data_IF_070787725646
#
_entry.id   IF_070787725646
#
_cell.length_a   1.000
_cell.length_b   1.000
_cell.length_c   1.000
_cell.angle_alpha   90.00
_cell.angle_beta   90.00
_cell.angle_gamma   90.00
#
_symmetry.space_group_name_H-M   'P 1'
#
loop_
_entity.id
_entity.type
_entity.pdbx_description
1 polymer ?
#
# COMPACT_ATOMS: atom_id res chain seq x y z
N UNK A 1 14.76 7.69 -8.19
CA UNK A 1 13.39 7.48 -7.40
C UNK A 1 12.04 7.35 -8.56
N UNK A 2 11.38 6.61 -8.60
CA UNK A 2 10.63 6.50 -9.73
C UNK A 2 8.82 6.51 -8.95
N UNK A 3 8.57 7.35 -9.48
CA UNK A 3 7.07 7.57 -8.56
C UNK A 3 5.91 6.63 -9.28
N UNK A 4 5.39 5.75 -8.85
CA UNK A 4 4.74 4.47 -9.62
C UNK A 4 3.30 4.69 -8.95
N UNK A 5 2.20 3.78 -8.76
CA UNK A 5 0.83 3.64 -8.67
C UNK A 5 0.68 2.40 -7.89
N UNK A 6 -0.21 2.01 -6.71
CA UNK A 6 -0.67 0.76 -6.57
C UNK A 6 -1.94 0.73 -7.58
N UNK A 7 -2.02 1.27 -8.62
CA UNK A 7 -2.58 0.96 -9.53
C UNK A 7 -2.08 -0.58 -10.70
N UNK A 8 -0.28 -0.02 -10.57
CA UNK A 8 0.31 -1.65 -10.99
C UNK A 8 -0.30 -3.22 -10.79
N UNK A 9 -0.60 -3.05 -9.22
CA UNK A 9 -0.51 -3.94 -8.61
C UNK A 9 -2.06 -4.30 -8.51
N UNK A 10 -2.71 -3.73 -8.15
CA UNK A 10 -4.21 -3.66 -7.70
C UNK A 10 -4.94 -4.06 -9.66
N UNK A 11 -4.58 -3.06 -10.24
CA UNK A 11 -5.41 -2.89 -11.66
C UNK A 11 -6.81 -1.87 -11.30
N UNK A 12 -7.06 -1.40 -12.21
CA UNK A 12 -8.05 -0.53 -12.60
C UNK A 12 -8.82 -0.75 -13.55
N UNK A 13 -9.68 -0.31 -12.96
CA UNK A 13 -11.02 -0.79 -14.66
C UNK A 13 -10.31 0.19 -15.84
N UNK A 14 -10.28 -0.24 -17.13
CA UNK A 14 -10.03 0.82 -18.29
C UNK A 14 -8.65 1.59 -17.84
N UNK A 15 -7.63 0.61 -17.26
CA UNK A 15 -6.53 1.75 -16.56
C UNK A 15 -5.33 0.72 -17.22
N UNK A 16 -5.25 0.22 -18.39
CA UNK A 16 -4.35 -1.37 -18.69
C UNK A 16 -3.35 -0.27 -18.74
N UNK A 17 -3.18 0.51 -19.84
CA UNK A 17 -1.88 1.06 -20.00
C UNK A 17 -1.46 2.10 -19.08
N UNK A 18 -2.22 2.39 -17.71
CA UNK A 18 -1.81 3.29 -17.13
C UNK A 18 -0.50 2.32 -16.05
N UNK A 19 -1.72 0.93 -15.85
CA UNK A 19 -0.94 0.11 -14.99
C UNK A 19 0.24 -0.79 -15.40
N UNK A 20 0.47 -0.87 -16.86
CA UNK A 20 1.47 -1.14 -17.45
C UNK A 20 2.73 -0.14 -17.65
N UNK A 21 2.55 1.22 -17.35
CA UNK A 21 3.38 1.86 -17.00
C UNK A 21 3.87 1.87 -15.53
N UNK A 22 3.19 1.66 -14.74
CA UNK A 22 3.51 1.59 -13.45
C UNK A 22 4.03 0.45 -13.19
N UNK A 23 4.12 -0.81 -13.87
CA UNK A 23 4.32 -2.05 -13.23
C UNK A 23 5.90 -2.11 -13.67
N UNK A 24 6.19 -1.14 -15.60
CA UNK A 24 7.22 -1.09 -16.01
C UNK A 24 8.18 -0.36 -14.96
N UNK A 25 7.71 0.87 -14.44
CA UNK A 25 8.56 1.66 -13.37
C UNK A 25 8.71 1.01 -12.00
N UNK A 26 8.12 -0.12 -11.82
CA UNK A 26 8.45 -1.47 -10.63
C UNK A 26 9.53 -2.12 -10.92
N UNK A 27 9.43 -2.65 -12.17
CA UNK A 27 10.66 -3.35 -12.80
C UNK A 27 11.73 -2.68 -13.39
N UNK A 28 11.41 -1.28 -13.18
CA UNK A 28 13.08 -0.54 -13.67
C UNK A 28 13.91 -0.50 -12.43
N UNK A 29 12.94 -0.32 -11.22
CA UNK A 29 13.95 0.41 -9.99
C UNK A 29 14.25 -1.22 -9.53
N UNK A 30 13.46 -2.52 -9.62
CA UNK A 30 14.64 -3.74 -9.46
C UNK A 30 15.67 -4.13 -10.22
N UNK A 31 15.74 -3.82 -11.81
CA UNK A 31 16.65 -3.80 -12.82
C UNK A 31 17.88 -2.92 -12.24
N UNK A 32 17.56 -1.84 -12.09
CA UNK A 32 18.46 -0.66 -11.56
C UNK A 32 19.09 -1.47 -10.10
N UNK A 33 18.90 -1.92 -9.18
CA UNK A 33 19.18 -2.47 -8.16
C UNK A 33 20.14 -3.48 -8.31
N UNK A 34 19.24 -4.57 -9.22
CA UNK A 34 20.50 -5.72 -9.68
C UNK A 34 22.02 -5.15 -10.52
N UNK A 35 21.71 -3.96 -10.56
CA UNK A 35 23.37 -3.19 -11.10
C UNK A 35 23.75 -2.38 -10.64
N UNK A 36 23.63 -2.86 -9.72
CA UNK A 36 24.38 -2.03 -8.32
C UNK A 36 24.11 -0.22 -8.24
N UNK A 37 22.70 -0.13 -9.36
CA UNK A 37 22.70 0.95 -9.19
C UNK A 37 21.33 1.32 -8.06
N UNK A 38 21.85 2.84 -7.47
CA UNK A 38 20.47 3.72 -7.22
C UNK A 38 18.98 3.45 -7.02
N UNK A 39 18.15 2.73 -7.11
CA UNK A 39 16.40 3.23 -7.23
C UNK A 39 15.85 2.92 -6.42
N UNK A 40 14.49 3.20 -6.40
CA UNK A 40 13.31 3.04 -5.33
C UNK A 40 12.24 3.40 -6.31
N UNK A 41 10.56 2.68 -6.38
CA UNK A 41 9.58 2.74 -7.12
C UNK A 41 8.75 2.88 -5.63
N UNK A 42 7.43 3.50 -6.06
CA UNK A 42 6.92 4.21 -4.95
C UNK A 42 6.13 4.26 -5.23
N UNK A 43 5.00 3.11 -5.08
CA UNK A 43 3.22 3.08 -5.49
C UNK A 43 2.66 3.65 -4.15
N UNK A 44 2.27 4.73 -5.08
CA UNK A 44 1.27 5.82 -4.37
C UNK A 44 -0.19 5.18 -4.26
N UNK A 45 -0.47 5.09 -3.52
CA UNK A 45 -2.28 5.24 -3.45
C UNK A 45 -2.89 6.20 -3.10
N UNK A 46 -4.03 7.00 -3.02
CA UNK A 46 -4.92 7.70 -3.50
C UNK A 46 -4.19 9.01 -2.88
N UNK A 47 -3.91 10.16 -3.70
CA UNK A 47 -3.45 11.60 -3.53
C UNK A 47 -4.69 12.18 -3.68
N UNK A 48 -5.52 12.75 -2.06
CA UNK A 48 -6.32 13.19 -2.21
C UNK A 48 -6.66 15.13 -2.02
N UNK A 49 -5.37 15.54 -1.56
CA UNK A 49 -5.32 17.19 -1.77
C UNK A 49 -5.07 17.62 -2.65
N UNK A 50 -4.46 16.73 -3.62
CA UNK A 50 -3.58 17.24 -5.05
C UNK A 50 -3.50 16.51 -6.27
N UNK A 51 -4.04 17.23 -7.27
CA UNK A 51 -3.99 16.15 -8.60
C UNK A 51 -5.55 15.39 -9.27
N UNK A 52 -5.47 14.89 -10.38
CA UNK A 52 -6.70 14.30 -10.57
C UNK A 52 -7.64 13.89 -10.18
N UNK A 53 -7.81 13.09 -9.09
CA UNK A 53 -8.84 12.92 -8.32
C UNK A 53 -9.24 13.60 -7.15
N UNK A 54 -8.41 14.95 -6.84
CA UNK A 54 -8.98 15.82 -6.35
C UNK A 54 -9.79 16.61 -7.15
N UNK A 55 -9.82 16.71 -8.20
CA UNK A 55 -10.55 17.42 -9.08
C UNK A 55 -11.88 16.71 -9.89
N UNK A 56 -11.81 15.49 -9.33
CA UNK A 56 -13.05 14.59 -9.58
C UNK A 56 -13.86 13.74 -8.57
N UNK A 57 -14.85 14.08 -8.10
CA UNK A 57 -15.72 13.67 -6.86
C UNK A 57 -15.88 12.41 -7.50
N UNK A 58 -16.39 12.04 -8.62
CA UNK A 58 -16.72 10.76 -9.08
C UNK A 58 -15.85 9.86 -9.15
N UNK A 59 -14.68 10.08 -9.65
CA UNK A 59 -13.64 8.97 -9.18
C UNK A 59 -13.04 9.39 -7.85
N UNK A 60 -12.89 10.19 -6.92
CA UNK A 60 -12.46 10.06 -5.49
C UNK A 60 -13.89 9.14 -4.99
N UNK A 61 -15.05 9.00 -5.22
CA UNK A 61 -16.02 8.34 -4.81
C UNK A 61 -15.94 6.68 -5.43
N UNK A 62 -15.17 6.41 -6.43
CA UNK A 62 -15.55 5.43 -6.97
C UNK A 62 -13.84 4.74 -5.99
N UNK A 63 -12.85 4.97 -6.09
CA UNK A 63 -11.61 4.69 -5.33
C UNK A 63 -12.10 4.51 -4.07
N UNK A 64 -12.82 5.35 -3.46
CA UNK A 64 -13.52 4.78 -1.68
C UNK A 64 -13.75 3.67 -1.52
N UNK A 65 -14.67 3.87 -2.77
CA UNK A 65 -15.35 2.00 -2.35
C UNK A 65 -14.85 0.75 -2.57
N UNK A 66 -13.55 0.99 -3.09
CA UNK A 66 -12.11 -0.38 -3.01
C UNK A 66 -12.04 -0.23 -1.80
N UNK A 67 -12.03 0.59 -1.00
CA UNK A 67 -12.17 0.05 1.05
C UNK A 67 -10.66 0.00 1.43
N UNK A 68 -9.51 -0.01 0.40
CA UNK A 68 -8.19 -0.41 0.53
C UNK A 68 -7.42 0.65 0.08
N UNK A 69 -7.82 2.07 0.00
CA UNK A 69 -6.96 3.28 -0.41
C UNK A 69 -7.03 4.31 0.43
N UNK A 70 -5.58 4.18 1.23
CA UNK A 70 -5.94 5.30 2.61
C UNK A 70 -5.28 6.68 1.71
N UNK A 71 -5.74 7.97 1.92
CA UNK A 71 -5.29 8.99 1.42
C UNK A 71 -3.99 9.46 2.25
N UNK A 72 -2.90 9.71 1.05
CA UNK A 72 -1.62 9.82 1.33
C UNK A 72 -1.30 11.37 0.87
N UNK A 73 -1.66 11.86 2.02
CA UNK A 73 -0.81 13.09 2.46
C UNK A 73 0.53 13.86 1.25
N UNK A 74 0.74 15.38 0.81
CA UNK A 74 1.42 16.02 0.36
C UNK A 74 2.76 15.65 1.25
N UNK A 75 2.48 16.25 2.27
CA UNK A 75 3.33 16.07 3.62
C UNK A 75 4.23 14.63 3.80
N UNK A 76 3.34 13.34 3.48
CA UNK A 76 3.89 11.59 3.56
C UNK A 76 4.50 11.39 2.28
N UNK A 77 4.27 12.36 1.15
CA UNK A 77 4.97 12.20 -0.23
C UNK A 77 6.26 12.72 0.15
N UNK A 78 6.32 14.19 0.70
CA UNK A 78 7.15 15.18 0.92
C UNK A 78 8.67 14.30 1.88
N UNK A 79 8.13 13.42 2.52
CA UNK A 79 8.64 12.92 3.55
C UNK A 79 9.64 11.99 3.14
N UNK A 80 9.30 11.18 2.46
CA UNK A 80 9.36 9.96 1.33
C UNK A 80 10.25 10.01 0.32
N UNK A 81 9.96 11.48 -0.20
CA UNK A 81 11.01 12.38 -1.39
C UNK A 81 12.52 12.71 -0.50
N UNK A 82 12.31 13.27 0.66
CA UNK A 82 13.34 13.51 1.40
C UNK A 82 14.36 12.42 2.20
N UNK A 83 13.83 11.16 2.82
CA UNK A 83 14.24 9.89 2.83
C UNK A 83 14.89 9.23 1.44
N UNK A 84 14.14 9.06 0.55
CA UNK A 84 14.60 8.34 -0.54
C UNK A 84 15.62 8.89 -1.03
N UNK A 85 15.49 10.81 -1.43
CA UNK A 85 16.95 11.03 -2.16
C UNK A 85 17.75 11.48 -1.55
N UNK A 86 17.96 11.16 -0.55
CA UNK A 86 19.40 11.32 0.45
C UNK A 86 20.34 10.51 -0.36
N UNK A 87 21.83 11.38 -0.64
CA UNK A 87 22.85 10.49 -1.32
C UNK A 87 23.35 10.09 -0.59
N UNK A 88 23.30 9.95 0.82
CA UNK A 88 23.75 9.02 1.78
C UNK A 88 23.04 7.31 1.90
N UNK A 89 22.24 7.50 1.74
CA UNK A 89 21.20 6.82 2.09
C UNK A 89 21.59 5.25 1.09
N UNK A 90 21.91 3.98 1.80
CA UNK A 90 22.97 2.83 1.04
C UNK A 90 21.88 2.54 0.13
N UNK A 91 22.51 1.91 -1.11
CA UNK A 91 22.51 0.87 -1.43
C UNK A 91 20.92 -0.07 -1.45
N UNK A 92 19.45 0.16 -1.72
CA UNK A 92 18.76 -0.74 -1.17
C UNK A 92 18.88 -2.08 -1.77
N UNK A 93 18.85 -2.91 -1.21
CA UNK A 93 18.14 -4.40 -0.65
C UNK A 93 17.50 -4.56 -2.15
N UNK A 94 16.87 -5.67 -3.14
CA UNK A 94 15.66 -5.83 -3.81
C UNK A 94 14.33 -5.91 -3.55
N UNK A 95 14.48 -6.26 -2.03
CA UNK A 95 12.73 -6.87 -1.63
C UNK A 95 12.47 -4.84 -0.91
N UNK A 96 13.45 -3.96 -1.03
CA UNK A 96 13.02 -2.42 -0.69
C UNK A 96 13.46 -1.61 -1.98
N UNK A 97 13.59 -2.21 -3.00
CA UNK A 97 13.71 -1.33 -4.52
C UNK A 97 11.66 -0.83 -4.51
N UNK A 98 11.08 -1.55 -4.46
CA UNK A 98 9.48 -1.18 -4.45
C UNK A 98 8.70 -1.16 -3.20
N UNK A 99 8.27 0.08 -2.87
CA UNK A 99 7.37 0.28 -1.47
C UNK A 99 5.81 0.45 -2.12
N UNK A 100 5.08 0.07 -1.39
CA UNK A 100 3.58 0.66 -1.61
C UNK A 100 3.50 1.62 -0.34
N UNK A 101 2.41 2.81 -0.43
CA UNK A 101 2.12 4.08 0.78
C UNK A 101 0.91 4.03 0.11
N UNK A 102 0.32 4.79 1.73
CA UNK A 102 -1.44 4.34 0.92
C UNK A 102 -2.17 3.48 0.99
N UNK A 103 -2.14 2.07 1.36
CA UNK A 103 -2.84 0.66 1.38
C UNK A 103 -3.56 1.01 2.85
N UNK A 104 -4.64 0.12 3.37
CA UNK A 104 -5.09 0.36 4.24
C UNK A 104 -5.27 -1.44 4.46
N UNK A 105 -4.87 -1.94 5.73
CA UNK A 105 -4.69 -3.12 6.17
C UNK A 105 -6.15 -3.72 6.17
N UNK A 106 -6.42 -5.14 5.20
CA UNK A 106 -7.70 -5.87 5.58
C UNK A 106 -8.20 -5.76 7.29
N UNK A 107 -7.56 -6.04 7.79
CA UNK A 107 -8.43 -6.13 9.35
C UNK A 107 -8.37 -4.98 10.05
N UNK A 108 -8.13 -3.65 9.86
CA UNK A 108 -8.48 -1.93 9.99
C UNK A 108 -9.70 -2.09 9.35
N UNK A 109 -9.80 -2.19 7.69
CA UNK A 109 -10.74 -1.70 6.56
C UNK A 109 -12.41 -2.69 7.61
N UNK A 110 -11.94 -3.89 7.60
CA UNK A 110 -13.36 -4.83 8.57
C UNK A 110 -13.52 -3.94 9.51
N UNK A 111 -12.74 -3.78 10.75
CA UNK A 111 -13.14 -3.00 11.85
C UNK A 111 -14.30 -1.98 11.87
N UNK A 112 -13.52 -1.28 10.65
CA UNK A 112 -14.52 -0.11 10.59
C UNK A 112 -15.65 -0.27 10.12
N UNK A 113 -16.22 -1.89 9.66
CA UNK A 113 -17.46 -2.19 8.68
C UNK A 113 -17.33 -2.09 7.74
N UNK A 114 -16.17 -2.11 6.89
CA UNK A 114 -16.52 -1.73 5.64
C UNK A 114 -16.06 -3.10 4.91
N UNK A 115 -16.94 -3.55 4.02
CA UNK A 115 -16.90 -4.90 3.16
C UNK A 115 -15.38 -4.35 2.15
N UNK A 116 -14.50 -5.39 2.23
CA UNK A 116 -13.37 -5.91 0.99
C UNK A 116 -14.09 -5.67 0.02
N UNK A 117 -13.40 -5.14 -1.30
CA UNK A 117 -13.80 -5.60 -2.36
C UNK A 117 -13.53 -6.96 -2.61
N UNK A 118 -13.55 -7.87 -3.25
CA UNK A 118 -13.69 -9.36 -3.32
C UNK A 118 -12.07 -9.73 -4.16
N UNK A 119 -11.57 -8.72 -4.72
CA UNK A 119 -9.98 -8.57 -5.38
C UNK A 119 -9.34 -8.85 -4.91
N UNK A 120 -9.62 -8.69 -3.43
CA UNK A 120 -8.50 -8.77 -2.60
C UNK A 120 -8.45 -10.05 -1.97
N UNK A 121 -9.16 -11.17 -2.00
CA UNK A 121 -9.18 -12.03 -1.80
C UNK A 121 -8.20 -13.61 -2.70
N UNK A 122 -7.71 -12.53 -3.56
CA UNK A 122 -6.61 -13.14 -4.43
C UNK A 122 -5.45 -13.90 -3.61
N UNK A 123 -4.70 -14.83 -4.35
CA UNK A 123 -3.57 -15.60 -3.25
C UNK A 123 -2.64 -14.28 -3.32
N UNK A 124 -2.21 -13.64 -3.62
CA UNK A 124 -1.51 -12.27 -4.12
C UNK A 124 -1.14 -11.69 -3.10
N UNK A 125 -2.45 -11.52 -2.46
CA UNK A 125 -2.96 -10.23 -1.23
C UNK A 125 -2.73 -11.02 0.04
N UNK A 126 -2.92 -11.93 -0.10
CA UNK A 126 -3.00 -13.16 1.43
C UNK A 126 -2.35 -12.72 2.53
N UNK A 127 -0.99 -11.72 2.32
CA UNK A 127 -0.11 -11.79 3.65
C UNK A 127 -0.76 -10.05 3.86
N UNK A 128 -1.25 -9.72 3.47
CA UNK A 128 -2.15 -8.63 3.44
C UNK A 128 -3.14 -9.14 4.88
N UNK A 129 -3.64 -9.86 4.92
CA UNK A 129 -4.58 -10.60 5.81
C UNK A 129 -4.33 -11.21 7.58
N UNK A 130 -2.88 -11.43 6.83
CA UNK A 130 -1.76 -11.39 7.92
C UNK A 130 -0.91 -10.64 9.15
N UNK A 131 -1.20 -9.33 8.44
CA UNK A 131 -0.67 -8.31 8.74
C UNK A 131 -1.64 -7.66 9.95
N UNK A 132 -0.99 -7.63 10.95
CA UNK A 132 -1.64 -7.23 12.56
C UNK A 132 -1.22 -6.08 12.87
N UNK A 133 -2.11 -4.55 12.74
CA UNK A 133 -1.17 -3.26 13.00
C UNK A 133 -0.78 -3.49 14.46
N UNK A 134 0.21 -2.74 14.06
CA UNK A 134 0.55 -2.34 15.40
C UNK A 134 -0.47 -2.34 16.96
N UNK A 135 -1.32 -1.04 16.64
CA UNK A 135 -2.31 -0.57 17.40
C UNK A 135 -3.23 -1.89 17.79
N UNK A 136 -3.74 -2.70 17.06
CA UNK A 136 -4.47 -3.71 17.23
C UNK A 136 -4.00 -4.55 18.56
N UNK A 137 -2.16 -4.82 18.23
CA UNK A 137 -1.74 -6.17 19.48
C UNK A 137 -2.32 -6.00 20.90
N UNK A 138 -2.50 -4.98 21.68
CA UNK A 138 -2.84 -5.10 23.19
C UNK A 138 -4.26 -5.62 23.06
N UNK A 139 -5.33 -5.68 22.11
CA UNK A 139 -6.55 -5.99 22.32
C UNK A 139 -6.50 -7.83 21.73
N UNK A 140 -6.10 -8.09 20.51
CA UNK A 140 -5.94 -9.67 20.23
C UNK A 140 -5.31 -10.32 21.61
N UNK A 141 -3.83 -9.89 22.57
CA UNK A 141 -3.47 -10.32 23.43
C UNK A 141 -5.05 -10.89 24.88
N UNK A 142 -5.55 -9.64 24.48
CA UNK A 142 -6.69 -10.17 25.77
C UNK A 142 -7.82 -11.07 25.60
N UNK A 143 -7.94 -11.43 24.34
CA UNK A 143 -8.80 -12.04 23.23
C UNK A 143 -8.70 -13.82 23.68
N UNK A 144 -6.89 -13.87 23.58
CA UNK A 144 -6.21 -15.11 23.79
C UNK A 144 -6.29 -15.19 24.90
N UNK A 145 -6.00 -14.30 25.81
CA UNK A 145 -5.96 -14.90 27.42
C UNK A 145 -7.58 -15.15 27.72
N UNK A 146 -8.57 -14.78 27.48
CA UNK A 146 -10.01 -15.17 27.56
C UNK A 146 -10.30 -16.37 27.21
N UNK A 147 -10.23 -16.69 25.67
CA UNK A 147 -10.21 -17.90 25.23
C UNK A 147 -9.42 -19.06 25.83
N UNK A 148 -8.04 -18.82 26.38
CA UNK A 148 -7.42 -19.96 27.36
C UNK A 148 -8.00 -19.84 28.78
N UNK A 149 -8.86 -19.34 29.47
CA UNK A 149 -9.38 -19.38 30.46
C UNK A 149 -10.86 -20.20 30.55
N UNK A 150 -11.56 -19.74 29.18
CA UNK A 150 -12.48 -21.22 28.77
C UNK A 150 -12.16 -22.35 28.16
N UNK A 151 -11.03 -22.64 28.00
CA UNK A 151 -11.01 -23.85 27.64
C UNK A 151 -10.32 -24.66 28.89
N UNK A 152 -10.35 -23.76 30.20
CA UNK A 152 -10.04 -24.57 31.21
C UNK A 152 -10.81 -24.66 32.70
N UNK A 153 -12.15 -24.41 32.01
CA UNK A 153 -13.25 -24.69 32.78
C UNK A 153 -14.27 -26.18 32.25
#
# INVERSE_FOLDING_TARGET
>A
MLLSSVNGIFGGRAQANYAAENTFKDALAHHRIAHGQKAVSIDLGLMVAEGVVAENDSLLASMRRIGLLMDVTQEELIALLDYYCDPNLPLLSDVNAQIMVGIEMPSAVLAKGIVLHHSIRRPMFRHLFRIIPRTQRPYLRMQMAQSLIELRC
#
